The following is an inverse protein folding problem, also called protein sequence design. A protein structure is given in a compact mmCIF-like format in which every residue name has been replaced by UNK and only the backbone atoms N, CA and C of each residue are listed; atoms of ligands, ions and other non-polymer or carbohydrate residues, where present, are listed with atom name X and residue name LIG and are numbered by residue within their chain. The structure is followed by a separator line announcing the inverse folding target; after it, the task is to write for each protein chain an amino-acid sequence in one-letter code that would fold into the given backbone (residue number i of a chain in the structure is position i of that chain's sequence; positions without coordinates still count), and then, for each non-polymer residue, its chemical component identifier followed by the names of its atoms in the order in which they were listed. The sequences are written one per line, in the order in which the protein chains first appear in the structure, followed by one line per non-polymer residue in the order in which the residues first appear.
data_IF_647433147656
#
_entry.id   IF_647433147656
#
_cell.length_a   1.000
_cell.length_b   1.000
_cell.length_c   1.000
_cell.angle_alpha   90.00
_cell.angle_beta   90.00
_cell.angle_gamma   90.00
#
_symmetry.space_group_name_H-M   'P 1'
#
loop_
_entity.id
_entity.type
_entity.pdbx_description
1 polymer ?
#
# COMPACT_ATOMS: atom_id res chain seq x y z
N UNK A 1 -18.20 -20.59 -2.60
CA UNK A 1 -19.26 -20.32 -3.24
C UNK A 1 -19.96 -18.77 -2.69
N UNK A 2 -20.15 -18.62 -1.40
CA UNK A 2 -20.74 -16.79 -1.19
C UNK A 2 -19.50 -15.97 -1.73
N UNK A 3 -18.65 -15.85 -1.30
CA UNK A 3 -17.53 -15.03 -2.48
C UNK A 3 -17.16 -15.09 -3.59
N UNK A 4 -17.37 -16.52 -4.11
CA UNK A 4 -16.75 -15.70 -5.78
C UNK A 4 -18.39 -15.29 -6.35
N UNK A 5 -19.48 -15.79 -5.95
CA UNK A 5 -20.85 -14.98 -6.12
C UNK A 5 -21.00 -13.87 -6.25
N UNK A 6 -20.07 -13.05 -4.80
CA UNK A 6 -20.22 -11.24 -4.97
C UNK A 6 -19.44 -10.81 -5.99
N UNK A 7 -17.94 -11.62 -5.65
CA UNK A 7 -17.47 -10.99 -6.95
C UNK A 7 -17.60 -11.31 -8.83
N UNK A 8 -18.35 -12.00 -8.90
CA UNK A 8 -19.05 -12.25 -10.19
C UNK A 8 -20.04 -11.18 -10.05
N UNK A 9 -20.78 -10.95 -9.65
CA UNK A 9 -21.80 -10.02 -9.54
C UNK A 9 -20.94 -8.95 -9.16
N UNK A 10 -20.02 -8.58 -8.77
CA UNK A 10 -19.77 -7.13 -8.75
C UNK A 10 -19.11 -6.77 -10.58
N UNK A 11 -18.30 -7.69 -10.58
CA UNK A 11 -17.60 -7.84 -12.31
C UNK A 11 -19.13 -7.58 -13.11
N UNK A 12 -20.02 -8.02 -12.84
CA UNK A 12 -20.97 -7.96 -13.93
C UNK A 12 -21.58 -6.32 -14.08
N UNK A 13 -21.59 -6.08 -12.67
CA UNK A 13 -22.02 -4.42 -12.72
C UNK A 13 -20.65 -3.81 -13.26
N UNK A 14 -19.47 -4.29 -13.28
CA UNK A 14 -18.53 -2.93 -13.75
C UNK A 14 -18.80 -3.13 -15.31
N UNK A 15 -18.59 -4.30 -15.60
CA UNK A 15 -19.40 -4.33 -17.53
C UNK A 15 -20.08 -3.61 -18.28
N UNK A 16 -21.26 -3.63 -16.99
CA UNK A 16 -22.40 -2.87 -17.12
C UNK A 16 -22.30 -1.15 -17.41
N UNK A 17 -21.65 -0.81 -16.54
CA UNK A 17 -21.53 0.29 -16.31
C UNK A 17 -20.52 0.90 -17.26
N UNK A 18 -19.64 -0.11 -17.65
CA UNK A 18 -18.51 0.35 -18.78
C UNK A 18 -19.47 0.34 -19.92
N UNK A 19 -19.69 -0.56 -20.44
CA UNK A 19 -21.14 -0.36 -21.72
C UNK A 19 -22.16 0.89 -21.31
N UNK A 20 -22.87 1.18 -20.47
CA UNK A 20 -23.36 2.66 -20.31
C UNK A 20 -22.17 4.02 -21.14
N UNK A 21 -21.67 3.54 -20.16
CA UNK A 21 -20.59 4.60 -20.31
C UNK A 21 -19.94 5.00 -21.21
N UNK A 22 -19.83 4.16 -22.23
CA UNK A 22 -19.57 3.74 -23.62
C UNK A 22 -20.51 4.82 -24.54
N UNK A 23 -21.67 4.55 -24.38
CA UNK A 23 -22.45 5.82 -24.45
C UNK A 23 -22.78 6.89 -24.65
N UNK A 24 -21.76 7.60 -23.56
CA UNK A 24 -21.66 9.12 -23.17
C UNK A 24 -21.97 8.97 -21.49
N UNK A 25 -20.99 10.01 -20.75
CA UNK A 25 -20.97 9.98 -19.25
C UNK A 25 -21.76 10.48 -18.49
N UNK A 26 -22.99 10.34 -19.24
CA UNK A 26 -24.48 11.53 -18.74
C UNK A 26 -25.48 10.21 -18.73
N UNK A 27 -24.88 8.75 -19.49
CA UNK A 27 -25.85 7.47 -19.23
C UNK A 27 -25.73 7.36 -18.04
N UNK A 28 -25.23 7.53 -16.73
CA UNK A 28 -25.45 7.06 -15.02
C UNK A 28 -25.40 8.35 -14.77
N UNK A 29 -26.04 8.93 -14.08
CA UNK A 29 -25.98 9.64 -12.79
C UNK A 29 -24.38 9.65 -12.54
N UNK A 30 -23.26 11.06 -12.10
CA UNK A 30 -22.85 11.18 -11.47
C UNK A 30 -22.45 10.71 -10.14
N UNK A 31 -23.24 10.88 -9.18
CA UNK A 31 -23.12 10.11 -7.95
C UNK A 31 -22.69 8.66 -7.87
N UNK A 32 -23.37 7.84 -9.31
CA UNK A 32 -23.18 6.41 -8.97
C UNK A 32 -21.96 5.99 -10.13
N UNK A 33 -21.27 7.27 -10.91
CA UNK A 33 -19.97 7.13 -11.63
C UNK A 33 -19.16 7.13 -10.67
N UNK A 34 -19.25 7.91 -9.10
CA UNK A 34 -18.45 8.55 -8.13
C UNK A 34 -18.32 7.12 -7.30
N UNK A 35 -19.52 6.29 -7.18
CA UNK A 35 -19.67 4.51 -6.24
C UNK A 35 -19.05 4.13 -7.26
N UNK A 36 -18.91 3.75 -8.43
CA UNK A 36 -18.03 2.99 -9.29
C UNK A 36 -16.32 2.44 -8.89
N UNK A 37 -16.05 4.03 -8.75
CA UNK A 37 -14.41 4.69 -8.72
C UNK A 37 -14.55 4.40 -7.01
N UNK A 38 -14.68 4.46 -6.18
CA UNK A 38 -14.91 3.76 -4.54
C UNK A 38 -15.08 2.49 -4.80
N UNK A 39 -15.73 2.07 -5.13
CA UNK A 39 -16.14 0.22 -5.43
C UNK A 39 -14.99 -0.30 -5.67
N UNK A 40 -14.37 0.10 -6.74
CA UNK A 40 -13.06 -0.42 -6.82
C UNK A 40 -11.97 -0.43 -6.09
N UNK A 41 -12.00 -0.25 -5.33
CA UNK A 41 -10.74 0.48 -4.14
C UNK A 41 -10.29 -0.74 -3.75
N UNK A 42 -11.35 -1.77 -3.17
CA UNK A 42 -10.84 -3.19 -2.63
C UNK A 42 -10.06 -3.95 -3.71
N UNK A 43 -10.70 -3.99 -4.64
CA UNK A 43 -10.39 -5.10 -5.61
C UNK A 43 -8.65 -4.64 -6.40
N UNK A 44 -8.19 -3.38 -6.34
CA UNK A 44 -7.00 -2.73 -6.43
C UNK A 44 -6.35 -3.07 -5.28
N UNK A 45 -6.57 -3.24 -3.98
CA UNK A 45 -5.74 -3.33 -2.94
C UNK A 45 -5.46 -4.91 -2.58
N UNK A 46 -6.07 -5.45 -2.79
CA UNK A 46 -6.04 -7.08 -2.49
C UNK A 46 -5.63 -7.71 -3.95
N UNK A 47 -5.28 -7.25 -5.57
CA UNK A 47 -4.47 -6.71 -6.50
C UNK A 47 -5.39 -7.84 -7.27
N UNK A 48 -6.90 -7.86 -7.69
CA UNK A 48 -7.65 -8.61 -8.07
C UNK A 48 -8.61 -8.19 -9.33
N UNK A 49 -8.36 -7.18 -9.22
CA UNK A 49 -9.40 -5.82 -10.40
C UNK A 49 -8.68 -6.30 -11.55
N UNK A 50 -9.92 -6.44 -12.20
CA UNK A 50 -10.17 -6.60 -14.07
C UNK A 50 -9.85 -5.49 -14.73
N UNK A 51 -9.77 -6.38 -15.79
CA UNK A 51 -9.14 -5.45 -17.37
C UNK A 51 -10.79 -4.24 -17.05
N UNK A 52 -10.89 -4.40 -16.75
CA UNK A 52 -12.44 -3.77 -16.90
C UNK A 52 -12.69 -2.95 -15.61
N UNK A 53 -12.11 -2.96 -14.59
CA UNK A 53 -11.79 -1.98 -13.67
C UNK A 53 -10.57 -0.36 -14.02
N UNK A 54 -9.38 -1.35 -15.13
CA UNK A 54 -9.17 -0.25 -15.74
C UNK A 54 -9.65 0.52 -16.57
N UNK A 55 -9.87 -0.52 -17.14
CA UNK A 55 -10.61 0.87 -18.46
C UNK A 55 -11.50 1.81 -17.29
N UNK A 56 -12.34 1.41 -16.94
CA UNK A 56 -13.23 2.11 -15.97
C UNK A 56 -12.26 3.26 -15.40
N UNK A 57 -11.22 3.02 -14.62
CA UNK A 57 -10.64 4.16 -14.07
C UNK A 57 -10.29 5.10 -15.05
N UNK A 58 -9.65 4.93 -16.13
CA UNK A 58 -8.72 5.61 -17.33
C UNK A 58 -10.08 6.01 -17.73
N UNK A 59 -11.34 5.51 -17.90
CA UNK A 59 -12.21 6.42 -18.69
C UNK A 59 -12.80 7.56 -17.79
N UNK A 60 -13.07 7.43 -16.29
CA UNK A 60 -14.04 8.16 -15.02
C UNK A 60 -12.36 9.35 -14.65
N UNK A 61 -11.08 8.82 -15.28
CA UNK A 61 -10.29 9.94 -15.38
C UNK A 61 -10.23 11.18 -15.69
N UNK A 62 -11.20 10.83 -17.23
CA UNK A 62 -11.96 12.09 -17.79
C UNK A 62 -13.43 12.24 -18.07
N UNK A 63 -13.81 11.97 -16.80
CA UNK A 63 -15.21 12.49 -16.45
C UNK A 63 -15.31 13.83 -16.49
N UNK A 64 -16.78 14.52 -17.27
CA UNK A 64 -16.81 16.05 -17.15
C UNK A 64 -17.16 16.37 -15.37
N UNK A 65 -18.09 15.25 -14.80
CA UNK A 65 -17.80 15.54 -13.27
C UNK A 65 -16.44 16.02 -12.39
N UNK A 66 -16.14 16.89 -11.91
CA UNK A 66 -14.83 17.08 -11.48
C UNK A 66 -15.12 15.91 -9.93
N UNK A 67 -15.91 15.73 -9.39
CA UNK A 67 -15.98 14.95 -8.12
C UNK A 67 -16.20 13.74 -8.30
N UNK A 68 -16.21 13.07 -9.75
CA UNK A 68 -16.02 11.42 -10.18
C UNK A 68 -14.07 11.31 -10.52
N UNK A 69 -13.50 12.28 -11.16
CA UNK A 69 -12.46 12.61 -11.02
C UNK A 69 -11.05 13.00 -9.86
N UNK A 70 -12.11 13.27 -8.95
CA UNK A 70 -11.42 13.78 -7.64
C UNK A 70 -11.23 12.16 -7.03
N UNK A 71 -12.44 10.95 -7.15
CA UNK A 71 -12.72 9.88 -6.68
C UNK A 71 -11.86 9.03 -7.29
N UNK A 72 -11.06 9.37 -8.34
CA UNK A 72 -10.55 8.44 -9.41
C UNK A 72 -9.23 8.81 -8.55
N UNK A 73 -8.71 10.39 -8.54
CA UNK A 73 -7.54 10.93 -7.60
C UNK A 73 -7.17 9.71 -6.13
N UNK A 74 -8.07 9.88 -5.55
CA UNK A 74 -8.29 8.59 -4.59
C UNK A 74 -7.79 7.33 -4.83
N UNK A 75 -7.98 7.15 -5.64
CA UNK A 75 -7.26 5.35 -6.16
C UNK A 75 -5.93 5.35 -6.67
N UNK A 76 -5.13 6.54 -6.66
CA UNK A 76 -3.66 6.62 -7.05
C UNK A 76 -2.94 5.58 -6.42
N UNK A 77 -3.22 5.38 -5.08
CA UNK A 77 -1.77 5.15 -4.00
C UNK A 77 -1.58 3.58 -3.88
N UNK A 78 -3.30 2.93 -4.19
CA UNK A 78 -3.35 1.76 -4.87
C UNK A 78 -3.29 0.83 -6.31
N UNK A 79 -3.24 1.94 -7.20
CA UNK A 79 -2.96 1.50 -8.22
C UNK A 79 -1.34 1.00 -8.33
N UNK A 80 -1.27 0.02 -9.68
CA UNK A 80 0.17 -0.34 -9.73
C UNK A 80 0.90 0.81 -10.21
N UNK A 81 1.92 0.90 -10.08
CA UNK A 81 3.01 1.71 -10.75
C UNK A 81 2.60 2.67 -11.80
N UNK A 82 2.72 1.79 -12.52
CA UNK A 82 2.73 2.39 -14.06
C UNK A 82 1.51 3.13 -14.40
N UNK A 83 0.29 2.53 -14.08
CA UNK A 83 -0.84 3.48 -14.10
C UNK A 83 -0.94 4.69 -13.30
N UNK A 84 -0.48 4.66 -12.00
CA UNK A 84 -0.78 5.74 -10.65
C UNK A 84 -0.12 6.82 -11.14
N UNK A 85 1.29 6.35 -11.67
CA UNK A 85 2.40 7.64 -12.74
C UNK A 85 1.51 8.13 -13.36
N UNK A 86 0.63 7.28 -14.54
CA UNK A 86 0.08 7.84 -15.79
C UNK A 86 -1.24 8.77 -15.46
N UNK A 87 -1.94 8.36 -14.08
CA UNK A 87 -3.08 9.11 -14.13
C UNK A 87 -2.69 10.51 -12.94
N UNK A 88 -1.41 10.46 -12.17
CA UNK A 88 -1.33 11.34 -11.33
C UNK A 88 -0.97 12.50 -12.42
N UNK A 89 -0.03 12.22 -13.62
CA UNK A 89 0.30 12.75 -15.00
C UNK A 89 -0.51 13.84 -15.71
N UNK A 90 -1.60 12.78 -15.38
CA UNK A 90 -3.00 13.56 -16.37
C UNK A 90 -3.86 14.23 -15.15
N UNK A 91 -3.93 13.48 -13.87
CA UNK A 91 -4.89 14.79 -12.90
C UNK A 91 -4.11 15.88 -11.95
N UNK A 92 -2.53 16.35 -12.14
CA UNK A 92 -1.95 17.04 -12.06
C UNK A 92 -2.29 17.97 -12.71
N UNK A 93 -2.43 17.84 -14.24
CA UNK A 93 -2.93 18.84 -15.32
C UNK A 93 -4.50 19.52 -15.10
N UNK A 94 -4.93 18.80 -14.43
CA UNK A 94 -6.65 18.93 -14.07
C UNK A 94 -7.11 20.53 -14.16
N UNK A 95 -8.08 21.16 -14.86
CA UNK A 95 -8.49 22.56 -14.04
C UNK A 95 -8.75 22.72 -13.39
N UNK A 96 -9.96 21.42 -12.45
CA UNK A 96 -9.98 22.11 -11.40
C UNK A 96 -9.08 21.98 -10.07
N UNK A 97 -8.68 22.85 -9.44
CA UNK A 97 -8.25 23.03 -8.02
C UNK A 97 -8.10 21.49 -7.11
N UNK A 98 -9.65 21.25 -7.17
CA UNK A 98 -9.62 20.05 -6.03
C UNK A 98 -9.35 18.93 -6.41
N UNK A 99 -9.51 18.96 -7.92
CA UNK A 99 -8.70 17.31 -8.33
C UNK A 99 -7.74 17.40 -8.06
N UNK A 100 -6.87 18.45 -8.33
CA UNK A 100 -4.93 18.53 -8.42
C UNK A 100 -4.92 18.52 -6.36
N UNK A 101 -5.78 18.93 -5.69
CA UNK A 101 -5.45 19.06 -4.43
C UNK A 101 -6.05 17.17 -3.98
N UNK A 102 -7.06 16.31 -4.52
CA UNK A 102 -7.03 15.46 -4.15
C UNK A 102 -5.55 14.65 -5.59
N UNK A 103 -4.93 14.28 -5.86
CA UNK A 103 -3.85 13.73 -6.44
C UNK A 103 -2.51 14.12 -5.14
N UNK A 104 -2.31 15.21 -4.96
CA UNK A 104 -1.24 15.58 -4.01
C UNK A 104 -1.62 15.13 -2.93
N UNK A 105 -3.10 14.96 -2.15
CA UNK A 105 -3.10 14.16 -1.25
C UNK A 105 -2.81 12.49 -0.83
N UNK A 106 -3.32 11.76 -2.65
CA UNK A 106 -3.13 10.69 -2.95
C UNK A 106 -1.34 10.23 -2.77
N UNK A 107 -0.89 11.01 -3.27
CA UNK A 107 0.91 11.51 -3.42
C UNK A 107 1.40 11.27 -2.08
N UNK A 108 0.85 11.81 -0.89
CA UNK A 108 1.28 11.84 0.01
C UNK A 108 1.36 10.88 0.94
N UNK A 109 0.28 10.36 0.60
CA UNK A 109 -0.44 9.11 1.16
C UNK A 109 0.64 7.60 0.63
N UNK A 110 0.87 7.59 -0.54
CA UNK A 110 1.31 6.85 -1.00
C UNK A 110 2.90 6.97 -0.45
N UNK A 111 3.78 7.93 -0.37
CA UNK A 111 4.67 8.39 0.13
C UNK A 111 5.01 7.92 1.78
N UNK A 112 3.66 8.23 2.53
CA UNK A 112 3.56 7.44 3.94
C UNK A 112 3.45 5.99 4.06
N UNK A 113 2.67 5.69 3.30
CA UNK A 113 2.91 3.88 3.22
C UNK A 113 4.23 2.92 3.15
N UNK A 114 4.85 3.80 2.03
CA UNK A 114 6.26 3.27 1.40
C UNK A 114 7.07 3.56 3.18
N UNK A 115 7.36 4.48 3.25
CA UNK A 115 8.33 4.72 4.59
C UNK A 115 7.40 4.22 5.73
N UNK A 116 6.43 3.91 6.07
CA UNK A 116 6.03 2.52 7.10
C UNK A 116 6.34 1.37 6.90
N UNK A 117 6.13 0.83 5.32
CA UNK A 117 7.00 -0.63 5.32
C UNK A 117 8.02 -0.44 5.13
N UNK A 118 8.99 0.58 4.88
CA UNK A 118 10.58 0.60 5.49
C UNK A 118 11.11 0.37 6.76
N UNK A 119 10.34 1.28 7.88
CA UNK A 119 10.59 1.21 8.66
C UNK A 119 10.15 -0.29 9.28
N UNK A 120 8.94 -0.77 8.99
CA UNK A 120 8.68 -2.13 9.73
C UNK A 120 9.70 -3.03 9.40
N UNK A 121 10.31 -2.98 8.27
CA UNK A 121 11.09 -4.13 7.55
C UNK A 121 12.66 -3.89 8.23
N UNK A 122 13.16 -2.75 8.58
CA UNK A 122 13.77 -2.38 9.60
C UNK A 122 14.02 -3.27 11.12
N UNK A 123 12.63 -2.75 11.61
CA UNK A 123 12.45 -3.05 13.01
C UNK A 123 12.47 -4.79 12.94
N UNK A 124 12.03 -5.17 11.52
CA UNK A 124 11.83 -7.00 11.81
C UNK A 124 13.26 -7.36 11.33
N UNK A 125 14.00 -6.60 10.56
CA UNK A 125 15.58 -7.50 10.38
C UNK A 125 16.44 -7.01 11.71
N UNK A 126 16.33 -5.80 13.00
CA UNK A 126 17.03 -5.85 13.94
C UNK A 126 16.36 -6.28 15.46
N UNK A 127 14.80 -7.37 14.90
CA UNK A 127 14.76 -8.14 15.62
C UNK A 127 15.35 -9.89 15.69
N UNK A 128 15.84 -10.23 14.13
CA UNK A 128 16.22 -11.15 13.82
C UNK A 128 17.93 -11.20 14.07
N UNK A 129 18.75 -9.86 13.74
CA UNK A 129 20.33 -10.03 14.32
C UNK A 129 19.86 -9.94 15.62
N UNK A 130 19.28 -8.98 16.51
CA UNK A 130 19.25 -9.31 18.30
C UNK A 130 19.10 -10.90 18.81
N UNK A 131 18.14 -11.64 17.78
CA UNK A 131 17.59 -12.94 18.51
C UNK A 131 18.70 -13.85 18.34
N UNK A 132 19.66 -13.40 17.36
CA UNK A 132 21.13 -14.39 16.75
C UNK A 132 22.35 -14.21 17.19
N UNK A 133 21.80 -13.37 18.66
CA UNK A 133 23.83 -12.94 19.29
C UNK A 133 23.59 -14.42 20.18
N UNK A 134 25.15 -15.03 19.85
CA UNK A 134 25.03 -16.02 20.85
C UNK A 134 25.71 -15.48 22.40
N UNK A 135 25.01 -16.34 23.09
CA UNK A 135 25.12 -15.70 24.61
C UNK A 135 26.60 -16.67 24.78
N UNK A 136 27.26 -15.18 24.73
CA UNK A 136 28.70 -15.02 25.38
C UNK A 136 28.91 -15.71 26.25
N UNK A 137 29.42 -17.37 26.48
CA UNK A 137 29.56 -18.32 27.15
C UNK A 137 30.45 -17.88 28.42
N UNK A 138 29.93 -17.03 29.59
CA UNK A 138 30.70 -17.42 30.73
C UNK A 138 31.20 -18.26 31.39
N UNK A 139 32.22 -18.88 30.36
CA UNK A 139 33.24 -19.90 31.12
C UNK A 139 34.28 -19.03 32.06
N UNK A 140 34.40 -18.78 32.95
CA UNK A 140 35.17 -18.63 33.98
C UNK A 140 35.45 -20.08 34.86
N UNK A 141 37.13 -20.54 34.19
CA UNK A 141 37.35 -21.80 34.89
C UNK A 141 38.77 -21.10 34.81
N UNK A 142 38.90 -21.57 36.59
CA UNK A 142 39.87 -21.78 36.96
C UNK A 142 41.56 -21.15 36.77
N UNK A 143 42.30 -20.84 37.76
CA UNK A 143 44.01 -21.77 38.16
C UNK A 143 44.57 -20.77 38.00
N UNK A 144 45.05 -20.15 39.45
CA UNK A 144 46.85 -19.90 39.66
C UNK A 144 46.47 -20.01 40.87
N UNK A 145 47.12 -20.67 41.58
CA UNK A 145 48.15 -21.96 41.95
C UNK A 145 49.29 -20.53 42.73
N UNK A 146 49.52 -20.94 44.26
CA UNK A 146 50.60 -20.85 44.25
C UNK A 146 50.49 -21.21 45.86
N UNK A 147 51.38 -22.62 45.93
CA UNK A 147 51.71 -23.18 47.11
C UNK A 147 53.00 -22.51 47.88
N UNK A 148 53.03 -22.16 48.83
CA UNK A 148 54.28 -22.11 49.81
C UNK A 148 53.97 -22.82 51.33
N UNK A 149 54.64 -23.93 51.21
CA UNK A 149 55.06 -24.25 52.49
C UNK A 149 56.59 -23.92 52.65
N UNK A 150 57.12 -23.21 53.91
CA UNK A 150 57.93 -23.75 54.67
C UNK A 150 58.17 -22.60 56.04
N UNK A 151 57.88 -23.56 57.08
CA UNK A 151 58.23 -22.19 58.02
C UNK A 151 59.65 -23.54 58.69
N UNK A 152 60.91 -22.74 59.77
CA UNK A 152 60.74 -22.04 60.54
C UNK A 152 62.00 -21.15 61.27
N UNK A 153 62.37 -19.92 61.40
CA UNK A 153 63.45 -20.01 62.50
C UNK A 153 63.20 -19.09 63.85
N UNK A 154 63.43 -19.86 64.56
CA UNK A 154 63.18 -19.55 66.12
C UNK A 154 64.51 -18.76 66.85
N UNK A 155 63.90 -18.06 67.72
CA UNK A 155 64.95 -17.23 69.04
C UNK A 155 66.31 -17.98 69.16
#
# INVERSE_FOLDING_TARGET
MRTEAIVESFEASLREAFQQLQGGANAIPWCERKSLAQGMTESFVVGTASETAFLLVALLAKDPKWEVRAAIADLLPVLPEAESKRLTDQLMADSNTYVRRSVERAIERRKREIRAAGNAMLDLLQFHHRSNEPVANSRRHLGNSKQIHHVPIDM
#
